data_IF_270379246862
#
_entry.id   IF_270379246862
#
_cell.length_a   1.000
_cell.length_b   1.000
_cell.length_c   1.000
_cell.angle_alpha   90.00
_cell.angle_beta   90.00
_cell.angle_gamma   90.00
#
_symmetry.space_group_name_H-M   'P 1'
#
loop_
_entity.id
_entity.type
_entity.pdbx_description
1 polymer ?
#
# COMPACT_ATOMS: atom_id res chain seq x y z
N UNK A 1 -15.95 -20.21 17.21
CA UNK A 1 -15.09 -19.02 16.29
C UNK A 1 -15.83 -17.83 16.33
N UNK A 2 -15.75 -16.81 16.32
CA UNK A 2 -17.24 -15.79 15.52
C UNK A 2 -17.42 -16.07 13.91
N UNK A 3 -19.01 -15.86 13.54
CA UNK A 3 -19.19 -16.10 12.74
C UNK A 3 -18.19 -15.37 11.83
N UNK A 4 -17.70 -13.74 12.00
CA UNK A 4 -17.23 -13.05 11.34
C UNK A 4 -15.97 -13.53 10.49
N UNK A 5 -15.43 -14.14 11.68
CA UNK A 5 -14.11 -14.94 11.09
C UNK A 5 -13.92 -16.09 9.92
N UNK A 6 -15.26 -16.36 9.74
CA UNK A 6 -15.57 -17.43 8.85
C UNK A 6 -15.75 -17.38 7.69
N UNK A 7 -15.76 -16.11 7.33
CA UNK A 7 -16.24 -15.55 5.74
C UNK A 7 -15.51 -14.47 5.63
N UNK A 8 -14.29 -14.79 6.07
CA UNK A 8 -13.25 -13.79 6.03
C UNK A 8 -12.31 -14.29 4.51
N UNK A 9 -12.33 -13.09 4.11
CA UNK A 9 -11.72 -13.30 2.27
C UNK A 9 -10.51 -13.45 2.33
N UNK A 10 -9.79 -15.04 2.24
CA UNK A 10 -8.40 -15.30 1.73
C UNK A 10 -8.27 -14.54 0.55
N UNK A 11 -6.70 -13.66 0.93
CA UNK A 11 -5.95 -13.52 0.39
C UNK A 11 -5.11 -13.84 -0.44
N UNK A 12 -4.67 -14.55 -1.66
CA UNK A 12 -3.45 -15.36 -2.15
C UNK A 12 -2.40 -14.78 -1.40
N UNK A 13 -1.17 -15.87 -0.86
CA UNK A 13 -0.21 -14.74 -0.53
C UNK A 13 0.90 -14.08 -1.59
N UNK A 14 0.29 -14.03 -3.11
CA UNK A 14 0.91 -13.23 -3.56
C UNK A 14 0.52 -11.48 -3.25
N UNK A 15 -0.84 -11.14 -2.78
CA UNK A 15 -1.77 -10.46 -2.44
C UNK A 15 -1.34 -10.09 -1.13
N UNK A 16 -1.36 -10.70 -0.18
CA UNK A 16 -0.54 -10.60 0.82
C UNK A 16 1.10 -9.60 1.25
N UNK A 17 1.81 -10.31 0.03
CA UNK A 17 3.10 -9.61 0.01
C UNK A 17 3.05 -7.91 -0.13
N UNK A 18 2.33 -7.60 -0.97
CA UNK A 18 1.71 -6.48 -1.84
C UNK A 18 1.19 -5.68 -0.73
N UNK A 19 0.28 -6.21 -0.14
CA UNK A 19 -0.53 -5.50 1.11
C UNK A 19 0.52 -5.08 2.54
N UNK A 20 0.70 -6.23 2.72
CA UNK A 20 2.31 -5.57 3.81
C UNK A 20 3.02 -4.85 3.14
N UNK A 21 3.78 -4.60 1.91
CA UNK A 21 4.57 -3.40 1.65
C UNK A 21 3.77 -1.92 1.58
N UNK A 22 2.68 -2.29 1.61
CA UNK A 22 1.50 -1.01 1.53
C UNK A 22 1.23 -0.31 3.13
N UNK A 23 1.35 -1.37 3.63
CA UNK A 23 1.08 -0.73 5.46
C UNK A 23 2.79 -0.57 6.20
N UNK A 24 3.49 -1.12 5.19
CA UNK A 24 4.92 -0.92 5.65
C UNK A 24 5.53 0.67 5.23
N UNK A 25 5.23 0.96 3.71
CA UNK A 25 5.33 2.37 3.37
C UNK A 25 4.24 3.82 3.58
N UNK A 26 3.43 3.18 4.39
CA UNK A 26 2.36 3.95 4.85
C UNK A 26 2.29 5.35 5.52
N UNK A 27 3.89 4.78 6.56
CA UNK A 27 4.25 5.82 7.52
C UNK A 27 5.42 6.60 6.23
N UNK A 28 5.70 6.86 5.76
CA UNK A 28 6.75 7.14 4.86
C UNK A 28 6.06 8.46 3.55
N UNK A 29 4.48 8.71 3.96
CA UNK A 29 4.27 9.73 3.08
C UNK A 29 4.59 11.04 3.46
N UNK A 30 4.66 12.04 2.97
CA UNK A 30 5.03 13.18 3.50
C UNK A 30 3.40 13.98 4.06
N UNK A 31 3.56 14.80 5.08
CA UNK A 31 2.61 15.50 5.77
C UNK A 31 2.68 16.78 5.50
N UNK A 32 1.64 17.72 4.79
CA UNK A 32 1.71 19.12 4.82
C UNK A 32 0.24 19.18 5.33
N UNK A 33 0.43 20.94 4.92
CA UNK A 33 -1.05 21.75 5.38
C UNK A 33 -2.07 21.10 4.79
N UNK A 34 -2.21 20.70 3.63
CA UNK A 34 -3.20 19.74 2.71
C UNK A 34 -3.67 18.26 3.52
N UNK A 35 -3.06 17.87 4.02
CA UNK A 35 -3.32 16.52 4.60
C UNK A 35 -2.12 15.73 3.90
N UNK A 36 -2.03 14.37 3.99
CA UNK A 36 -1.43 13.21 3.48
C UNK A 36 -0.81 13.22 2.12
N UNK A 37 0.30 13.31 1.65
CA UNK A 37 0.56 13.25 0.29
C UNK A 37 0.86 11.94 -0.12
N UNK A 38 1.02 11.52 -1.45
CA UNK A 38 1.45 10.09 -1.96
C UNK A 38 2.19 9.70 -1.70
N UNK A 39 2.94 8.21 -1.42
CA UNK A 39 3.70 7.33 -0.94
C UNK A 39 4.81 7.79 -2.31
N UNK A 40 6.08 8.30 -1.52
CA UNK A 40 7.31 9.16 -2.98
C UNK A 40 8.25 7.10 -3.32
N UNK A 41 8.32 7.51 -4.08
CA UNK A 41 8.63 6.82 -5.37
C UNK A 41 10.13 6.16 -4.61
N UNK A 42 10.89 7.12 -4.10
CA UNK A 42 11.95 6.88 -3.51
C UNK A 42 11.63 5.72 -2.11
N UNK A 43 10.88 5.97 -1.40
CA UNK A 43 10.18 5.19 -0.38
C UNK A 43 9.86 3.24 -1.13
N UNK A 44 9.27 3.19 -2.15
CA UNK A 44 9.36 2.14 -2.77
C UNK A 44 10.80 1.34 -3.05
N UNK A 45 11.47 2.14 -3.82
CA UNK A 45 12.50 1.82 -4.35
C UNK A 45 13.73 1.53 -3.26
N UNK A 46 13.39 2.19 -1.84
CA UNK A 46 13.79 1.65 -0.58
C UNK A 46 13.76 0.41 -0.25
N UNK A 47 11.64 0.22 -0.40
CA UNK A 47 11.52 -1.09 0.36
C UNK A 47 11.65 -2.26 -0.88
N UNK A 48 11.87 -2.25 -1.99
CA UNK A 48 11.76 -3.26 -3.14
C UNK A 48 13.56 -4.17 -2.67
N UNK A 49 14.34 -2.56 -2.69
CA UNK A 49 15.83 -3.02 -2.56
C UNK A 49 16.01 -4.31 -1.61
N UNK A 50 15.41 -4.05 -0.29
CA UNK A 50 15.08 -4.89 1.08
C UNK A 50 14.55 -5.93 0.82
N UNK A 51 13.93 -6.17 -0.19
CA UNK A 51 13.38 -7.48 0.20
C UNK A 51 13.80 -8.40 -1.16
N UNK A 52 14.67 -7.46 -2.34
CA UNK A 52 15.30 -7.96 -3.57
C UNK A 52 14.37 -8.01 -4.81
N UNK A 53 12.89 -7.00 -4.48
CA UNK A 53 12.16 -6.86 -6.00
C UNK A 53 12.82 -6.21 -6.87
N UNK A 54 12.56 -6.62 -7.66
CA UNK A 54 13.09 -5.81 -9.05
C UNK A 54 12.72 -6.19 -10.80
N UNK A 55 12.98 -5.71 -11.73
CA UNK A 55 12.60 -5.49 -12.87
C UNK A 55 11.18 -5.03 -13.30
N UNK A 56 10.66 -6.64 -13.73
CA UNK A 56 9.14 -6.97 -13.65
C UNK A 56 8.33 -6.86 -12.65
N UNK A 57 8.66 -7.19 -11.55
CA UNK A 57 8.31 -7.51 -10.33
C UNK A 57 8.02 -6.13 -9.63
N UNK A 58 9.24 -4.90 -9.78
CA UNK A 58 9.69 -3.73 -9.16
C UNK A 58 8.58 -2.76 -9.94
N UNK A 59 8.17 -3.10 -10.99
CA UNK A 59 7.05 -2.71 -12.02
C UNK A 59 5.53 -2.69 -11.71
N UNK A 60 5.61 -3.95 -11.27
CA UNK A 60 4.29 -4.31 -10.63
C UNK A 60 4.08 -3.80 -9.54
N UNK A 61 5.36 -4.14 -8.40
CA UNK A 61 5.15 -3.08 -7.07
C UNK A 61 4.51 -1.97 -7.11
N UNK A 62 5.43 -0.96 -8.11
CA UNK A 62 5.09 0.41 -8.34
C UNK A 62 3.69 0.84 -8.60
N UNK A 63 3.12 -0.22 -9.22
CA UNK A 63 1.47 -0.18 -10.13
C UNK A 63 0.78 -0.43 -8.78
N UNK A 64 1.20 -1.44 -8.15
CA UNK A 64 0.23 -1.89 -7.25
C UNK A 64 -0.38 -0.89 -5.68
N UNK A 65 0.71 -0.61 -5.57
CA UNK A 65 1.29 0.46 -4.44
C UNK A 65 0.15 2.09 -4.99
N UNK A 66 0.57 2.33 -6.61
CA UNK A 66 0.54 3.36 -6.49
C UNK A 66 -1.00 3.53 -6.40
N UNK A 67 -1.84 2.49 -6.71
CA UNK A 67 -2.94 2.36 -6.58
C UNK A 67 -3.87 2.34 -5.66
N UNK A 68 -3.46 1.41 -4.57
CA UNK A 68 -3.59 1.16 -3.43
C UNK A 68 -4.16 2.94 -2.50
N UNK A 69 -2.63 3.36 -2.53
CA UNK A 69 -2.39 4.77 -2.05
C UNK A 69 -3.36 5.62 -2.75
N UNK A 70 -3.98 5.98 -4.21
CA UNK A 70 -5.22 6.31 -4.38
C UNK A 70 -6.23 6.11 -4.00
N UNK A 71 -6.34 5.25 -3.60
CA UNK A 71 -7.50 4.48 -2.97
C UNK A 71 -8.12 5.50 -1.65
N UNK A 72 -6.98 4.36 -1.14
CA UNK A 72 -6.36 5.07 0.70
C UNK A 72 -6.99 6.54 0.51
N UNK A 73 -6.34 7.30 0.01
CA UNK A 73 -6.30 9.22 0.16
C UNK A 73 -7.86 9.32 -0.48
N UNK A 74 -8.43 8.46 -0.92
CA UNK A 74 -9.55 8.95 -1.56
C UNK A 74 -10.84 8.86 -0.39
N UNK A 75 -10.19 7.60 0.49
CA UNK A 75 -11.18 6.91 1.35
C UNK A 75 -11.23 8.45 2.60
N UNK A 76 -9.69 8.70 3.14
CA UNK A 76 -9.41 9.68 3.55
C UNK A 76 -10.42 10.66 3.77
N UNK A 77 -10.40 11.02 2.35
CA UNK A 77 -10.85 12.53 2.32
C UNK A 77 -12.57 12.72 2.21
N UNK A 78 -13.05 11.50 2.05
CA UNK A 78 -14.69 11.07 2.37
C UNK A 78 -14.70 10.92 3.82
N UNK A 79 -14.15 10.56 4.58
CA UNK A 79 -14.06 10.83 6.38
C UNK A 79 -14.12 12.22 6.30
N UNK A 80 -12.84 13.27 5.81
CA UNK A 80 -13.08 14.19 6.17
C UNK A 80 -13.73 15.46 6.08
N UNK A 81 -14.72 15.08 5.03
CA UNK A 81 -15.82 15.89 4.87
C UNK A 81 -17.21 15.56 5.56
#
# INVERSE_FOLDING_TARGET
MPAALIAEPRLPDALLFYLEAFFDLTNDRAVGMGGAGAIPFGAIDAWARRYNVSGDAFDRLKDLIGRMDRVWSDLRQVEAS
#
